data_IF_604909120210
#
_entry.id   IF_604909120210
#
_cell.length_a   1.000
_cell.length_b   1.000
_cell.length_c   1.000
_cell.angle_alpha   90.00
_cell.angle_beta   90.00
_cell.angle_gamma   90.00
#
_symmetry.space_group_name_H-M   'P 1'
#
loop_
_entity.id
_entity.type
_entity.pdbx_description
1 polymer ?
#
# COMPACT_ATOMS: atom_id res chain seq x y z
N UNK A 1 -0.25 -5.85 -13.48
CA UNK A 1 -0.20 -4.63 -13.18
C UNK A 1 -0.49 -4.35 -14.89
N UNK A 2 -1.01 -2.87 -14.88
CA UNK A 2 -1.60 -2.70 -16.47
C UNK A 2 -0.94 -1.73 -16.73
N UNK A 3 -1.28 -1.81 -18.70
CA UNK A 3 -0.29 -0.91 -19.03
C UNK A 3 -1.32 -0.71 -20.06
N UNK A 4 -1.37 0.74 -19.95
CA UNK A 4 -2.82 1.64 -21.02
C UNK A 4 -2.48 0.90 -22.54
N UNK A 5 -3.82 0.19 -22.88
CA UNK A 5 -4.21 -0.38 -23.92
C UNK A 5 -4.21 -1.81 -23.52
N UNK A 6 -3.88 -1.95 -22.40
CA UNK A 6 -3.59 -3.77 -22.66
C UNK A 6 -4.60 -4.09 -22.16
N UNK A 7 -5.67 -5.25 -23.03
CA UNK A 7 -6.52 -5.74 -22.67
C UNK A 7 -6.88 -6.67 -21.95
N UNK A 8 -5.41 -7.41 -21.24
CA UNK A 8 -5.54 -8.86 -20.76
C UNK A 8 -5.60 -8.16 -19.40
N UNK A 9 -4.84 -7.41 -18.70
CA UNK A 9 -4.72 -6.90 -16.77
C UNK A 9 -6.04 -6.18 -16.69
N UNK A 10 -6.49 -5.85 -17.60
CA UNK A 10 -7.50 -4.41 -17.73
C UNK A 10 -9.03 -5.60 -17.32
N UNK A 11 -9.05 -6.43 -18.37
CA UNK A 11 -10.35 -7.57 -18.38
C UNK A 11 -10.14 -7.96 -16.91
N UNK A 12 -8.78 -8.48 -16.10
CA UNK A 12 -8.30 -9.24 -14.94
C UNK A 12 -8.88 -8.52 -13.65
N UNK A 13 -8.77 -6.71 -13.65
CA UNK A 13 -9.04 -6.26 -12.61
C UNK A 13 -10.73 -5.93 -12.97
N UNK A 14 -11.15 -5.50 -14.02
CA UNK A 14 -12.63 -5.14 -13.97
C UNK A 14 -13.10 -6.59 -13.75
N UNK A 15 -12.96 -7.83 -14.22
CA UNK A 15 -13.58 -9.10 -13.24
C UNK A 15 -13.38 -9.00 -11.88
N UNK A 16 -12.66 -8.90 -11.31
CA UNK A 16 -11.86 -8.23 -9.76
C UNK A 16 -12.83 -7.58 -9.00
N UNK A 17 -13.05 -6.64 -9.74
CA UNK A 17 -13.86 -5.38 -9.23
C UNK A 17 -15.88 -6.42 -9.33
N UNK A 18 -15.82 -6.58 -10.45
CA UNK A 18 -17.60 -7.41 -10.33
C UNK A 18 -17.71 -8.16 -9.37
N UNK A 19 -16.70 -9.13 -9.20
CA UNK A 19 -16.42 -10.07 -8.32
C UNK A 19 -16.84 -9.85 -6.67
N UNK A 20 -16.07 -8.32 -6.72
CA UNK A 20 -15.85 -7.94 -5.21
C UNK A 20 -17.19 -7.36 -4.99
N UNK A 21 -17.86 -6.60 -5.89
CA UNK A 21 -19.32 -6.20 -6.10
C UNK A 21 -20.47 -7.12 -5.85
N UNK A 22 -19.93 -8.38 -6.31
CA UNK A 22 -20.68 -9.70 -5.94
C UNK A 22 -21.07 -10.35 -4.80
N UNK A 23 -19.79 -9.98 -3.89
CA UNK A 23 -19.09 -10.55 -2.73
C UNK A 23 -20.18 -10.19 -1.86
N UNK A 24 -21.20 -10.44 -0.64
CA UNK A 24 -21.48 -10.02 0.42
C UNK A 24 -20.65 -9.97 1.45
N UNK A 25 -20.65 -9.03 2.38
CA UNK A 25 -19.72 -8.84 3.54
C UNK A 25 -18.51 -8.17 3.08
N UNK A 26 -17.88 -7.69 2.11
CA UNK A 26 -17.00 -6.96 1.84
C UNK A 26 -17.60 -5.65 2.30
N UNK A 27 -16.84 -4.88 3.10
CA UNK A 27 -17.09 -3.27 3.54
C UNK A 27 -15.95 -2.50 2.92
N UNK A 28 -15.03 -2.96 2.57
CA UNK A 28 -13.86 -2.49 1.73
C UNK A 28 -12.64 -3.26 0.84
N UNK A 29 -11.58 -2.21 0.29
CA UNK A 29 -10.45 -3.01 -0.49
C UNK A 29 -9.48 -2.64 -0.15
N UNK A 30 -8.13 -3.13 0.38
CA UNK A 30 -7.05 -2.57 0.36
C UNK A 30 -6.02 -3.02 -1.02
N UNK A 31 -5.58 -2.07 -1.50
CA UNK A 31 -4.63 -1.77 -2.79
C UNK A 31 -3.08 -1.58 -2.29
N UNK A 32 -2.10 -2.47 -2.01
CA UNK A 32 -0.89 -2.52 -1.26
C UNK A 32 0.51 -1.99 -3.15
N UNK A 33 -0.29 -1.33 -3.37
CA UNK A 33 0.57 -1.27 -4.76
C UNK A 33 1.02 -2.02 -6.11
N UNK A 34 1.71 -1.54 -7.33
CA UNK A 34 2.11 -2.48 -8.13
C UNK A 34 0.52 -2.62 -9.16
N UNK A 35 0.42 -1.45 -9.45
CA UNK A 35 -0.83 -1.94 -9.97
C UNK A 35 -0.63 -1.65 -11.57
N UNK A 36 0.52 -0.85 -11.88
CA UNK A 36 0.50 -0.84 -13.73
C UNK A 36 2.04 -1.07 -13.92
N UNK A 37 2.83 -1.16 -14.62
CA UNK A 37 3.51 -2.18 -15.09
C UNK A 37 5.08 -0.38 -15.03
N UNK A 38 4.52 0.21 -15.00
CA UNK A 38 5.56 1.58 -15.17
C UNK A 38 5.68 3.22 -14.61
N UNK A 39 4.21 2.86 -14.14
CA UNK A 39 3.84 3.87 -13.38
C UNK A 39 3.60 5.35 -14.45
N UNK A 40 3.00 4.77 -15.13
CA UNK A 40 2.94 6.28 -16.19
C UNK A 40 1.53 6.61 -15.91
N UNK A 41 1.25 7.90 -15.55
CA UNK A 41 -0.48 8.50 -15.61
C UNK A 41 -1.64 7.92 -16.19
N UNK A 42 -0.89 7.49 -17.80
CA UNK A 42 -2.61 7.16 -18.32
C UNK A 42 -2.60 5.84 -17.86
N UNK A 43 -1.90 4.83 -17.62
CA UNK A 43 -2.25 3.33 -16.88
C UNK A 43 -2.67 3.66 -15.30
N UNK A 44 -1.99 4.89 -14.69
CA UNK A 44 -2.92 4.80 -13.26
C UNK A 44 -4.64 5.34 -13.47
N UNK A 45 -4.43 6.37 -14.15
CA UNK A 45 -6.08 6.69 -14.39
C UNK A 45 -7.02 5.55 -15.09
N UNK A 46 -6.49 4.57 -16.10
CA UNK A 46 -7.29 3.46 -16.49
C UNK A 46 -7.36 2.54 -15.08
N UNK A 47 -6.77 2.49 -14.61
CA UNK A 47 -6.83 1.62 -12.81
C UNK A 47 -8.01 2.47 -12.04
N UNK A 48 -7.36 3.59 -11.30
CA UNK A 48 -8.55 4.51 -11.03
C UNK A 48 -9.95 4.17 -11.52
N UNK A 49 -10.14 4.25 -12.65
CA UNK A 49 -11.26 4.40 -13.85
C UNK A 49 -12.16 2.75 -13.24
N UNK A 50 -11.30 1.96 -13.29
CA UNK A 50 -11.77 0.42 -12.65
C UNK A 50 -12.04 0.30 -11.39
N UNK A 51 -11.30 1.00 -10.08
CA UNK A 51 -11.39 0.38 -8.60
C UNK A 51 -12.51 1.91 -8.69
N UNK A 52 -12.74 3.00 -9.31
CA UNK A 52 -13.90 3.67 -8.83
C UNK A 52 -15.64 3.43 -9.36
N UNK A 53 -15.10 1.51 -10.23
CA UNK A 53 -16.86 1.01 -9.93
C UNK A 53 -17.28 -0.06 -8.67
N UNK A 54 -15.94 0.05 -7.89
CA UNK A 54 -15.80 -0.69 -6.79
C UNK A 54 -17.38 0.16 -5.80
N UNK A 55 -18.18 -0.85 -5.36
CA UNK A 55 -19.48 -0.95 -4.59
C UNK A 55 -18.80 -0.02 -3.15
N UNK A 56 -17.82 -0.11 -2.72
CA UNK A 56 -17.19 -0.12 -1.33
C UNK A 56 -16.14 0.84 -1.63
N UNK A 57 -15.41 1.84 -0.54
CA UNK A 57 -14.36 2.06 -0.53
C UNK A 57 -12.90 1.51 -0.45
N UNK A 58 -12.02 2.31 -1.34
CA UNK A 58 -10.53 1.41 -1.36
C UNK A 58 -9.73 2.51 -0.81
N UNK A 59 -8.85 2.05 -0.12
CA UNK A 59 -7.60 2.00 0.39
C UNK A 59 -5.60 1.85 -0.41
N UNK A 60 -5.27 2.77 -0.92
CA UNK A 60 -4.43 2.42 -2.13
C UNK A 60 -2.99 3.18 -1.82
N UNK A 61 -2.04 2.91 -2.12
CA UNK A 61 -0.48 2.96 -1.86
C UNK A 61 0.05 2.19 -3.10
N UNK A 62 1.23 3.10 -3.55
CA UNK A 62 2.06 2.80 -4.37
C UNK A 62 3.03 1.79 -4.02
N UNK A 63 3.51 0.93 -5.39
CA UNK A 63 4.22 -0.04 -4.92
C UNK A 63 5.74 0.74 -5.55
N UNK A 64 6.76 -0.36 -5.81
CA UNK A 64 7.85 -0.19 -6.53
C UNK A 64 7.50 0.49 -8.50
N UNK A 65 6.82 0.05 -8.78
CA UNK A 65 6.30 -0.06 -10.16
C UNK A 65 5.40 1.58 -10.47
N UNK A 66 4.91 2.19 -9.52
CA UNK A 66 4.37 3.80 -9.54
C UNK A 66 5.68 4.21 -9.06
N UNK A 67 6.89 3.91 -8.61
CA UNK A 67 7.86 5.04 -7.74
C UNK A 67 8.98 4.74 -8.12
N UNK A 68 10.01 3.50 -8.22
CA UNK A 68 11.09 3.39 -8.97
C UNK A 68 11.08 3.65 -10.60
N UNK A 69 10.02 3.14 -11.30
CA UNK A 69 10.05 2.50 -12.27
C UNK A 69 9.34 3.75 -13.08
N UNK A 70 8.65 4.62 -12.65
CA UNK A 70 7.97 5.94 -13.05
C UNK A 70 8.80 7.14 -13.40
N UNK A 71 8.86 7.78 -14.57
CA UNK A 71 9.36 8.90 -14.70
C UNK A 71 8.87 9.75 -14.13
N UNK A 72 8.27 10.05 -13.28
CA UNK A 72 7.62 11.37 -12.28
C UNK A 72 8.20 11.00 -11.09
N UNK A 73 8.27 9.80 -10.95
CA UNK A 73 8.72 9.71 -9.50
C UNK A 73 7.44 8.99 -8.87
N UNK A 74 7.24 9.30 -7.37
CA UNK A 74 5.55 9.19 -7.08
C UNK A 74 4.55 9.89 -7.72
N UNK A 75 4.83 11.61 -8.36
CA UNK A 75 3.83 12.25 -8.33
C UNK A 75 2.64 11.98 -9.24
N UNK A 76 3.09 11.36 -10.21
CA UNK A 76 1.75 11.19 -10.95
C UNK A 76 0.88 10.74 -10.11
N UNK A 77 1.08 9.15 -9.22
CA UNK A 77 0.63 8.13 -8.51
C UNK A 77 -0.32 9.39 -7.38
N UNK A 78 0.10 10.85 -6.84
CA UNK A 78 -0.23 11.62 -5.69
C UNK A 78 -1.16 12.44 -6.33
N UNK A 79 -0.72 12.77 -7.90
CA UNK A 79 -1.92 13.20 -8.48
C UNK A 79 -3.24 12.97 -8.98
N UNK A 80 -3.20 11.25 -8.92
CA UNK A 80 -4.51 10.70 -9.16
C UNK A 80 -5.31 9.99 -8.28
N UNK A 81 -4.36 9.56 -7.22
CA UNK A 81 -5.06 8.71 -6.35
C UNK A 81 -5.37 9.85 -4.81
N UNK A 82 -4.65 10.57 -4.95
CA UNK A 82 -5.21 12.33 -4.11
C UNK A 82 -3.67 11.73 -2.81
N UNK A 83 -3.17 10.63 -2.83
CA UNK A 83 -2.27 10.50 -1.54
C UNK A 83 -1.07 9.56 -1.82
N UNK A 84 -0.20 9.10 -1.43
CA UNK A 84 0.66 7.89 -0.87
C UNK A 84 0.45 7.29 -0.07
N UNK A 85 0.01 7.71 0.62
CA UNK A 85 -0.68 6.75 1.96
C UNK A 85 -2.10 6.92 2.56
N UNK A 86 -2.07 6.26 3.38
CA UNK A 86 -4.21 5.93 3.86
C UNK A 86 -4.08 6.28 5.54
N UNK A 87 -5.38 6.18 6.11
CA UNK A 87 -4.95 5.67 7.15
C UNK A 87 -7.01 6.02 7.37
N UNK A 88 -7.63 4.47 8.28
CA UNK A 88 -8.98 5.19 8.09
C UNK A 88 -9.33 3.57 9.30
N UNK A 89 -9.99 4.19 9.87
CA UNK A 89 -10.98 3.21 11.02
C UNK A 89 -12.44 2.17 10.70
N UNK A 90 -11.70 0.82 10.80
CA UNK A 90 -13.05 0.15 10.62
C UNK A 90 -13.12 -1.25 11.61
N UNK A 91 -14.25 -1.29 12.66
CA UNK A 91 -14.61 -2.15 13.85
C UNK A 91 -13.78 -1.78 14.70
N UNK A 92 -13.04 -0.15 15.32
CA UNK A 92 -12.49 -0.40 16.20
C UNK A 92 -10.97 -0.78 15.85
N UNK A 93 -10.43 -1.11 14.69
CA UNK A 93 -8.95 -1.42 14.35
C UNK A 93 -8.94 0.23 13.55
N UNK A 94 -7.59 0.32 13.36
CA UNK A 94 -6.54 1.15 12.98
C UNK A 94 -6.47 0.38 11.64
N UNK A 95 -6.20 1.26 10.46
CA UNK A 95 -5.86 0.75 9.34
C UNK A 95 -4.88 1.64 8.59
N UNK A 96 -3.60 1.36 8.58
CA UNK A 96 -2.78 2.73 8.15
C UNK A 96 -1.78 1.98 7.03
N UNK A 97 -1.56 2.68 6.04
CA UNK A 97 -0.83 2.93 4.70
C UNK A 97 0.12 3.48 4.60
N UNK A 98 1.33 3.34 4.55
CA UNK A 98 2.97 4.13 4.05
C UNK A 98 3.26 3.69 2.61
N UNK A 99 4.03 4.55 1.78
CA UNK A 99 5.09 4.44 0.05
C UNK A 99 5.84 3.78 1.09
N UNK A 100 6.12 2.58 0.63
CA UNK A 100 7.65 2.24 0.45
C UNK A 100 8.18 1.68 -0.56
N UNK A 101 8.17 2.11 -1.55
CA UNK A 101 8.73 2.14 -2.85
C UNK A 101 9.70 3.19 -3.06
N UNK A 102 11.15 2.87 -3.61
CA UNK A 102 11.99 3.62 -3.78
C UNK A 102 12.31 4.53 -4.42
N UNK A 103 12.73 5.87 -4.45
CA UNK A 103 12.31 7.39 -4.74
C UNK A 103 13.06 7.30 -6.62
N UNK A 104 14.28 6.71 -6.10
CA UNK A 104 15.82 6.40 -6.87
C UNK A 104 15.73 4.84 -7.78
N UNK A 105 15.86 4.58 -8.94
CA UNK A 105 15.50 3.12 -9.76
C UNK A 105 16.69 2.23 -9.36
N UNK A 106 17.42 2.80 -8.52
CA UNK A 106 18.59 1.62 -7.71
C UNK A 106 18.77 1.18 -6.62
N UNK A 107 17.76 1.99 -5.48
CA UNK A 107 17.77 1.89 -4.46
C UNK A 107 16.95 0.35 -4.17
N UNK A 108 16.83 0.27 -2.98
CA UNK A 108 15.90 -0.56 -2.01
C UNK A 108 14.70 -0.16 -1.85
N UNK A 109 13.57 -0.40 -1.39
CA UNK A 109 12.52 0.62 -0.62
C UNK A 109 13.39 1.24 0.33
N UNK A 110 12.36 2.62 0.73
CA UNK A 110 12.22 3.59 1.27
C UNK A 110 11.12 4.33 2.31
N UNK A 111 10.85 4.53 3.53
CA UNK A 111 10.06 4.85 3.93
C UNK A 111 10.65 6.56 4.39
N UNK A 112 9.78 7.71 3.62
CA UNK A 112 10.45 8.50 3.80
C UNK A 112 10.22 9.25 5.14
N UNK A 113 11.48 10.13 5.97
CA UNK A 113 11.34 10.70 7.23
C UNK A 113 9.79 11.05 7.62
N UNK A 114 9.37 11.91 6.55
CA UNK A 114 8.40 12.53 7.13
C UNK A 114 7.35 11.47 7.70
N UNK A 115 6.90 10.32 6.50
CA UNK A 115 6.02 9.33 6.42
C UNK A 115 6.02 8.89 7.88
N UNK A 116 7.60 9.08 8.11
CA UNK A 116 7.57 8.00 9.54
C UNK A 116 7.08 8.87 10.89
N UNK A 117 7.23 10.01 10.74
CA UNK A 117 6.57 11.18 11.56
C UNK A 117 5.49 11.17 11.53
N UNK A 118 4.81 11.16 10.28
CA UNK A 118 2.87 10.98 10.15
C UNK A 118 2.74 9.74 11.28
N UNK A 119 3.59 8.04 10.75
CA UNK A 119 3.18 7.34 11.43
C UNK A 119 3.12 7.42 13.10
N UNK A 120 4.17 7.90 13.71
CA UNK A 120 4.54 8.00 14.88
C UNK A 120 3.58 9.37 15.70
N UNK A 121 2.85 10.31 14.73
CA UNK A 121 1.80 11.12 15.49
C UNK A 121 0.60 10.39 15.30
N UNK A 122 0.29 9.65 14.40
CA UNK A 122 -0.96 9.01 14.04
C UNK A 122 -1.48 8.14 15.05
N UNK A 123 -0.13 7.27 15.28
CA UNK A 123 -0.22 6.38 16.66
C UNK A 123 -0.34 6.90 17.43
N UNK A 124 0.33 7.76 18.47
CA UNK A 124 -0.14 8.51 19.29
C UNK A 124 -1.41 9.18 19.41
N UNK A 125 -1.54 9.55 18.37
CA UNK A 125 -3.26 9.64 18.57
C UNK A 125 -3.99 8.52 19.00
N UNK A 126 -3.99 7.73 18.53
CA UNK A 126 -4.90 6.78 18.49
C UNK A 126 -4.62 5.65 19.83
N UNK A 127 -3.68 6.24 20.46
CA UNK A 127 -3.42 5.54 21.46
C UNK A 127 -2.42 3.89 21.31
N UNK A 128 -1.58 3.91 22.70
CA UNK A 128 -1.16 2.40 22.67
C UNK A 128 -2.05 1.14 22.19
N UNK A 129 -2.57 1.22 23.10
CA UNK A 129 -3.77 -0.01 22.88
C UNK A 129 -5.22 0.02 21.57
N UNK A 130 -5.02 1.00 21.01
CA UNK A 130 -5.98 0.41 19.60
C UNK A 130 -5.03 -0.53 18.62
N UNK A 131 -5.88 -1.28 18.41
CA UNK A 131 -5.32 -2.60 16.98
C UNK A 131 -5.19 -1.96 15.99
N UNK A 132 -4.01 -2.14 15.44
CA UNK A 132 -3.70 -1.04 14.30
C UNK A 132 -3.23 -2.75 13.39
N UNK A 133 -3.76 -2.50 11.87
CA UNK A 133 -3.36 -3.45 10.73
C UNK A 133 -2.23 -2.10 9.79
N UNK A 134 -1.26 -2.62 9.80
CA UNK A 134 -0.13 -1.55 9.43
C UNK A 134 0.09 -2.24 7.50
N UNK A 135 0.14 -1.13 6.69
CA UNK A 135 0.48 -1.69 5.29
C UNK A 135 1.53 -0.83 5.06
N UNK A 136 2.62 -1.86 3.88
CA UNK A 136 3.43 -1.47 3.23
C UNK A 136 3.46 -1.86 1.71
N UNK A 137 3.99 -2.06 0.66
CA UNK A 137 4.24 -2.75 -0.66
C UNK A 137 5.29 -3.33 -0.23
N UNK A 138 6.33 -3.05 -0.11
CA UNK A 138 7.44 -4.14 0.13
C UNK A 138 7.31 -4.56 1.58
N UNK A 139 8.27 -5.55 1.94
CA UNK A 139 8.27 -6.25 3.19
C UNK A 139 9.10 -5.19 3.99
N UNK A 140 8.72 -4.81 5.11
CA UNK A 140 9.84 -3.86 6.43
C UNK A 140 11.20 -5.14 6.82
N UNK A 141 11.71 -5.53 5.86
CA UNK A 141 13.28 -6.37 6.01
C UNK A 141 14.28 -6.01 5.25
N UNK A 142 15.31 -6.43 5.57
CA UNK A 142 16.74 -6.38 5.38
C UNK A 142 16.38 -6.67 3.56
N UNK A 143 17.24 -5.74 2.72
CA UNK A 143 17.08 -6.38 1.57
C UNK A 143 15.77 -5.57 0.55
N UNK A 144 14.84 -5.20 1.29
CA UNK A 144 13.78 -4.78 0.84
C UNK A 144 13.14 -3.25 1.14
N UNK A 145 13.91 -2.95 2.03
CA UNK A 145 13.35 -1.76 2.96
C UNK A 145 14.70 -1.58 3.56
N UNK A 146 15.67 -0.30 3.04
CA UNK A 146 16.86 0.11 3.52
C UNK A 146 16.56 0.65 4.72
N UNK A 147 15.77 1.61 5.03
CA UNK A 147 15.12 1.65 6.82
C UNK A 147 13.75 1.17 7.21
N UNK A 148 13.98 0.03 7.26
CA UNK A 148 13.21 -0.71 7.58
C UNK A 148 12.98 -0.61 9.22
N UNK A 149 14.55 -0.35 10.04
CA UNK A 149 14.45 -0.82 11.58
C UNK A 149 13.72 0.76 12.01
N UNK A 150 13.83 1.84 11.06
CA UNK A 150 13.31 2.97 11.64
C UNK A 150 11.84 2.87 11.37
N UNK A 151 11.18 2.32 10.91
CA UNK A 151 9.78 1.52 10.59
C UNK A 151 9.54 0.95 11.66
N UNK A 152 9.82 -0.17 11.99
CA UNK A 152 9.63 -0.90 12.93
C UNK A 152 9.57 -0.81 14.42
N UNK A 153 10.65 0.31 14.44
CA UNK A 153 11.01 1.24 16.00
C UNK A 153 9.60 2.34 16.03
N UNK A 154 9.25 2.40 15.03
CA UNK A 154 8.39 3.50 15.29
C UNK A 154 6.97 2.63 15.49
N UNK A 155 6.61 2.36 15.45
CA UNK A 155 5.06 1.10 15.48
C UNK A 155 5.55 -0.01 16.39
N UNK A 156 6.49 -0.79 16.65
CA UNK A 156 6.63 -1.12 18.00
C UNK A 156 6.02 -0.91 19.22
N UNK A 157 6.00 0.30 19.76
CA UNK A 157 5.42 0.60 20.84
C UNK A 157 4.14 0.28 20.96
N UNK A 158 3.28 0.44 19.78
CA UNK A 158 2.06 0.48 19.62
C UNK A 158 1.42 -1.26 19.54
N UNK A 159 0.14 -1.42 19.90
CA UNK A 159 -0.72 -2.41 19.49
C UNK A 159 -1.09 -2.92 18.20
N UNK A 160 0.48 -3.32 17.18
CA UNK A 160 0.17 -3.72 15.63
C UNK A 160 0.00 -5.20 15.67
N UNK A 161 -1.35 -5.76 15.27
CA UNK A 161 -1.98 -6.47 15.26
C UNK A 161 -1.09 -7.61 14.01
N UNK A 162 -1.11 -6.69 12.93
CA UNK A 162 -0.26 -7.33 11.60
C UNK A 162 0.09 -6.16 10.74
N UNK A 163 1.11 -6.57 9.96
CA UNK A 163 1.96 -6.12 9.09
C UNK A 163 1.67 -6.36 7.66
N UNK A 164 1.05 -5.97 6.74
CA UNK A 164 0.63 -6.61 5.56
C UNK A 164 1.66 -6.29 4.38
N UNK A 165 2.53 -7.18 3.64
CA UNK A 165 2.99 -6.33 2.27
C UNK A 165 2.53 -7.15 1.15
N UNK A 166 3.08 -6.68 0.12
CA UNK A 166 2.83 -7.09 -1.49
C UNK A 166 4.32 -7.65 -1.94
N UNK A 167 4.85 -7.29 -3.28
CA UNK A 167 5.83 -7.21 -3.98
C UNK A 167 5.93 -8.72 -4.66
N UNK A 168 6.05 -9.60 -3.56
CA UNK A 168 6.64 -11.07 -4.00
C UNK A 168 5.79 -11.88 -4.87
N UNK A 169 4.50 -11.49 -4.54
CA UNK A 169 3.58 -12.04 -5.73
C UNK A 169 3.47 -13.23 -5.15
N UNK A 170 3.73 -14.04 -3.94
CA UNK A 170 3.67 -14.91 -3.46
C UNK A 170 2.84 -15.00 -1.94
N UNK A 171 2.58 -15.30 -0.81
CA UNK A 171 1.78 -15.65 -0.07
C UNK A 171 3.32 -16.02 1.20
N UNK A 172 3.55 -15.45 1.84
CA UNK A 172 4.53 -15.63 3.22
C UNK A 172 3.91 -15.08 4.21
N UNK A 173 4.17 -16.01 5.37
CA UNK A 173 3.97 -15.41 7.08
C UNK A 173 5.65 -15.04 7.10
N UNK A 174 5.85 -14.24 7.68
CA UNK A 174 6.98 -12.79 8.39
C UNK A 174 6.79 -12.41 9.59
N UNK A 175 7.92 -12.17 10.28
CA UNK A 175 8.26 -11.51 11.61
C UNK A 175 9.09 -10.25 11.64
N UNK A 176 7.94 -9.44 12.12
CA UNK A 176 8.98 -7.88 12.26
C UNK A 176 9.09 -8.03 13.87
N UNK A 177 9.96 -8.02 14.68
CA UNK A 177 10.58 -8.11 15.76
C UNK A 177 9.38 -8.36 16.53
N UNK A 178 8.76 -9.53 16.74
CA UNK A 178 7.06 -10.32 17.32
C UNK A 178 6.13 -9.26 16.76
N UNK A 179 5.95 -8.83 15.78
CA UNK A 179 4.86 -8.47 14.94
C UNK A 179 4.74 -9.14 13.71
N UNK A 180 3.82 -9.71 13.47
CA UNK A 180 3.16 -10.78 12.09
C UNK A 180 2.97 -10.12 11.88
N UNK A 181 3.64 -10.94 10.09
CA UNK A 181 3.32 -10.38 9.12
C UNK A 181 3.48 -11.52 7.65
N UNK A 182 2.40 -10.72 6.69
CA UNK A 182 1.93 -11.78 5.51
C UNK A 182 2.71 -10.69 4.70
#
# INVERSE_FOLDING_TARGET
HITAGDSIPYNDLARSVNQINDTPGIEFVIVSGDITNIGDRKSMEVVKSLLDRLNVEYHIIPGNHETKWSESGVTDFARVFGSERFKFEHDGILFMGVNSGPIIRMADGHVAPQDIDWIKTELDKAGKEKPVIFITHYPLQPGDVDNWYDVTDAIRPYNIRLVMGGHYHKYMQLEYDDIPGI
#
